data_IF_336216541167
#
_entry.id   IF_336216541167
#
_cell.length_a   1.000
_cell.length_b   1.000
_cell.length_c   1.000
_cell.angle_alpha   90.00
_cell.angle_beta   90.00
_cell.angle_gamma   90.00
#
_symmetry.space_group_name_H-M   'P 1'
#
loop_
_entity.id
_entity.type
_entity.pdbx_description
1 polymer ?
#
# COMPACT_ATOMS: atom_id res chain seq x y z
N UNK A 1 -1.18 4.12 -22.03
CA UNK A 1 -0.64 3.40 -20.75
C UNK A 1 -1.69 4.12 -20.10
N UNK A 2 -1.48 3.15 -18.70
CA UNK A 2 -2.17 3.49 -17.56
C UNK A 2 -1.26 3.51 -16.18
N UNK A 3 -1.84 4.63 -15.05
CA UNK A 3 -0.91 4.57 -14.38
C UNK A 3 -1.77 4.72 -12.87
N UNK A 4 -0.95 4.02 -12.10
CA UNK A 4 -1.53 3.31 -10.32
C UNK A 4 -0.70 4.38 -9.13
N UNK A 5 -1.22 4.23 -8.46
CA UNK A 5 -0.89 4.16 -7.10
C UNK A 5 -1.11 3.52 -6.01
N UNK A 6 -0.04 2.63 -5.21
CA UNK A 6 -0.29 1.73 -4.28
C UNK A 6 -1.44 1.99 -3.81
N UNK A 7 -0.87 3.09 -2.65
CA UNK A 7 -1.27 3.79 -1.75
C UNK A 7 -0.69 5.38 -0.99
N UNK A 8 -1.77 6.34 -0.41
CA UNK A 8 -1.33 7.53 -0.18
C UNK A 8 -0.58 8.31 1.16
N UNK A 9 0.24 9.04 1.69
CA UNK A 9 0.15 9.21 3.17
C UNK A 9 -0.86 9.79 3.44
N UNK A 10 -1.54 9.16 4.81
CA UNK A 10 -2.40 9.35 5.80
C UNK A 10 -2.32 10.33 6.76
N UNK A 11 -1.43 11.19 6.98
CA UNK A 11 -0.61 11.91 7.67
C UNK A 11 -1.83 13.21 7.76
N UNK A 12 -2.08 13.52 6.53
CA UNK A 12 -2.92 14.73 6.19
C UNK A 12 -1.43 16.03 5.35
N UNK A 13 -1.93 17.36 4.91
CA UNK A 13 -0.97 18.01 4.00
C UNK A 13 -0.31 19.16 4.87
N UNK A 14 -1.23 18.91 6.37
CA UNK A 14 -0.48 19.77 7.18
C UNK A 14 -0.48 18.96 8.81
N UNK A 15 -0.53 18.05 8.98
CA UNK A 15 -0.83 16.64 10.01
C UNK A 15 -1.56 16.87 10.43
N UNK A 16 -2.64 16.82 9.73
CA UNK A 16 -4.31 16.83 10.71
C UNK A 16 -4.29 15.92 11.40
N UNK A 17 -4.47 14.69 10.56
CA UNK A 17 -4.64 13.56 11.44
C UNK A 17 -3.81 12.93 12.82
N UNK A 18 -2.76 14.06 12.69
CA UNK A 18 -2.04 13.58 14.25
C UNK A 18 -2.58 15.00 15.06
N UNK A 19 -2.57 16.12 14.72
CA UNK A 19 -3.70 17.17 15.59
C UNK A 19 -4.64 16.92 16.31
N UNK A 20 -5.79 15.82 15.13
CA UNK A 20 -7.00 15.61 15.69
C UNK A 20 -7.20 14.08 16.87
N UNK A 21 -5.94 13.38 16.66
CA UNK A 21 -5.50 12.06 16.91
C UNK A 21 -5.35 12.67 18.36
N UNK A 22 -4.46 13.73 18.40
CA UNK A 22 -3.67 14.13 19.98
C UNK A 22 -4.47 14.69 20.19
N UNK A 23 -5.64 15.35 20.06
CA UNK A 23 -6.96 15.90 21.23
C UNK A 23 -7.62 14.93 21.69
N UNK A 24 -8.05 13.73 20.17
CA UNK A 24 -9.09 12.77 20.87
C UNK A 24 -8.33 11.69 21.95
N UNK A 25 -6.76 11.96 21.82
CA UNK A 25 -6.29 11.22 23.56
C UNK A 25 -6.29 12.07 24.62
N UNK A 26 -6.54 13.42 24.80
CA UNK A 26 -6.52 14.29 25.43
C UNK A 26 -8.24 14.27 26.10
N UNK A 27 -9.38 14.18 25.40
CA UNK A 27 -10.34 14.30 25.72
C UNK A 27 -11.19 15.81 25.07
N UNK A 28 -10.34 16.33 24.03
CA UNK A 28 -10.61 17.36 23.70
C UNK A 28 -11.28 17.61 21.97
N UNK A 29 -11.44 16.29 21.56
CA UNK A 29 -12.27 15.66 20.34
C UNK A 29 -12.96 14.60 20.18
N UNK A 30 -14.11 14.44 19.95
CA UNK A 30 -14.90 13.30 20.45
C UNK A 30 -14.30 12.25 18.85
N UNK A 31 -15.51 10.98 18.48
CA UNK A 31 -14.79 10.21 17.79
C UNK A 31 -15.55 11.38 16.41
N UNK A 32 -16.41 11.81 16.67
CA UNK A 32 -17.05 12.03 15.36
C UNK A 32 -16.07 13.12 14.90
N UNK A 33 -15.82 14.20 15.37
CA UNK A 33 -14.08 14.77 14.53
C UNK A 33 -13.32 14.43 14.16
N UNK A 34 -13.01 12.91 14.91
CA UNK A 34 -11.75 12.27 14.00
C UNK A 34 -12.06 11.73 13.02
N UNK A 35 -13.54 10.97 12.67
CA UNK A 35 -14.05 10.73 11.66
C UNK A 35 -14.06 11.67 10.47
N UNK A 36 -14.59 12.58 10.79
CA UNK A 36 -14.76 13.52 9.92
C UNK A 36 -13.06 14.48 9.28
N UNK A 37 -12.64 14.22 10.37
CA UNK A 37 -11.13 14.94 9.76
C UNK A 37 -10.26 13.57 8.64
N UNK A 38 -10.66 12.64 9.13
CA UNK A 38 -10.33 11.37 8.52
C UNK A 38 -10.93 11.92 7.12
N UNK A 39 -12.49 11.86 6.72
CA UNK A 39 -13.17 11.60 5.59
C UNK A 39 -12.37 12.84 4.79
N UNK A 40 -12.38 14.66 5.38
CA UNK A 40 -11.65 15.30 4.78
C UNK A 40 -10.53 15.18 4.06
N UNK A 41 -9.64 14.54 4.96
CA UNK A 41 -7.83 13.92 4.29
C UNK A 41 -8.14 13.27 2.85
N UNK A 42 -9.11 11.85 2.97
CA UNK A 42 -9.41 11.15 2.16
C UNK A 42 -9.94 11.70 1.14
N UNK A 43 -10.85 12.28 1.06
CA UNK A 43 -11.52 13.49 0.05
C UNK A 43 -10.46 14.04 -0.81
N UNK A 44 -9.39 14.68 0.02
CA UNK A 44 -8.46 15.36 -0.56
C UNK A 44 -7.37 15.06 -1.56
N UNK A 45 -6.99 13.89 -0.61
CA UNK A 45 -6.08 13.07 -1.46
C UNK A 45 -6.56 12.11 -3.07
N UNK A 46 -8.07 11.70 -2.94
CA UNK A 46 -8.69 11.23 -4.22
C UNK A 46 -8.56 12.89 -5.12
N UNK A 47 -8.83 13.49 -4.80
CA UNK A 47 -9.51 14.82 -5.77
C UNK A 47 -8.05 14.98 -6.29
N UNK A 48 -6.56 15.14 -5.64
CA UNK A 48 -5.25 15.11 -5.76
C UNK A 48 -4.72 14.23 -6.69
N UNK A 49 -4.89 12.93 -6.50
CA UNK A 49 -4.64 11.98 -7.42
C UNK A 49 -5.85 11.85 -8.73
N UNK A 50 -6.99 12.34 -8.57
CA UNK A 50 -7.69 12.08 -9.84
C UNK A 50 -7.43 13.95 -10.57
N UNK A 51 -6.41 14.76 -10.11
CA UNK A 51 -6.43 16.08 -10.35
C UNK A 51 -5.22 15.77 -11.10
N UNK A 52 -4.15 14.27 -11.31
CA UNK A 52 -3.16 14.39 -11.41
C UNK A 52 -3.32 13.37 -12.98
N UNK A 53 -4.42 12.75 -13.38
CA UNK A 53 -4.83 11.87 -13.74
C UNK A 53 -4.46 10.60 -13.53
N UNK A 54 -4.35 10.58 -12.76
CA UNK A 54 -4.59 8.84 -12.07
C UNK A 54 -5.35 7.50 -12.21
N UNK A 55 -5.22 6.98 -13.27
CA UNK A 55 -5.80 5.99 -13.65
C UNK A 55 -6.55 4.83 -12.56
N UNK A 56 -5.55 4.36 -11.78
CA UNK A 56 -6.36 3.22 -10.36
C UNK A 56 -5.63 4.21 -9.52
N UNK A 57 -6.93 4.74 -8.50
CA UNK A 57 -6.52 5.29 -7.51
C UNK A 57 -7.29 4.36 -6.54
N UNK A 58 -6.27 4.25 -5.22
CA UNK A 58 -6.61 3.35 -4.27
C UNK A 58 -7.56 4.19 -3.34
N UNK A 59 -8.33 3.31 -2.48
CA UNK A 59 -9.21 3.84 -1.34
C UNK A 59 -8.66 2.05 0.01
N UNK A 60 -9.34 3.12 1.34
CA UNK A 60 -9.24 1.54 1.90
C UNK A 60 -7.79 1.54 2.52
N UNK A 61 -6.49 2.67 1.86
CA UNK A 61 -5.32 2.77 2.59
C UNK A 61 -5.22 3.49 3.63
N UNK A 62 -6.37 4.32 4.21
CA UNK A 62 -6.33 5.53 5.07
C UNK A 62 -6.11 4.58 6.39
N UNK A 63 -5.80 5.23 6.86
CA UNK A 63 -5.83 4.51 8.65
C UNK A 63 -5.33 5.27 9.55
N UNK A 64 -6.19 5.30 11.11
CA UNK A 64 -6.02 6.10 12.06
C UNK A 64 -4.78 5.68 12.83
N UNK A 65 -4.18 4.62 12.88
CA UNK A 65 -3.03 4.17 13.16
C UNK A 65 -2.21 3.23 11.97
N UNK A 66 -2.36 1.84 12.13
CA UNK A 66 -1.46 1.26 10.97
C UNK A 66 -2.59 0.17 10.42
N UNK A 67 -2.71 0.45 8.83
CA UNK A 67 -3.35 -0.94 8.04
C UNK A 67 -3.56 -2.02 8.33
N UNK A 68 -2.69 -2.83 9.06
CA UNK A 68 -2.46 -4.30 9.61
C UNK A 68 -3.28 -4.18 11.08
N UNK A 69 -3.26 -3.68 11.79
CA UNK A 69 -4.37 -3.19 13.03
C UNK A 69 -5.97 -3.05 12.18
N UNK A 70 -5.94 -2.30 11.21
CA UNK A 70 -7.07 -2.18 10.58
C UNK A 70 -7.59 -3.51 10.14
N UNK A 71 -7.11 -4.20 9.33
CA UNK A 71 -7.25 -5.77 9.48
C UNK A 71 -7.26 -6.71 10.13
N UNK A 72 -6.79 -6.28 11.33
CA UNK A 72 -7.04 -7.34 12.61
C UNK A 72 -8.53 -6.96 12.86
N UNK A 73 -8.93 -5.73 13.13
CA UNK A 73 -9.98 -5.30 13.59
C UNK A 73 -11.14 -5.73 12.56
N UNK A 74 -11.31 -5.52 11.78
CA UNK A 74 -11.89 -6.07 10.60
C UNK A 74 -12.02 -7.90 10.03
N UNK A 75 -10.99 -8.37 10.56
CA UNK A 75 -11.43 -9.46 10.47
C UNK A 75 -11.50 -9.95 11.96
N UNK A 76 -12.02 -9.65 13.23
CA UNK A 76 -12.23 -9.97 14.69
C UNK A 76 -11.18 -10.41 15.22
N UNK A 77 -9.93 -10.08 14.45
CA UNK A 77 -8.19 -10.62 15.24
C UNK A 77 -8.08 -9.62 16.79
N UNK A 78 -8.90 -9.82 17.58
CA UNK A 78 -8.89 -8.61 18.66
C UNK A 78 -8.97 -9.56 19.93
N UNK A 79 -7.37 -9.72 20.60
CA UNK A 79 -7.40 -10.27 21.85
C UNK A 79 -8.63 -10.30 23.11
N UNK A 80 -8.86 -11.28 23.53
CA UNK A 80 -9.78 -11.22 24.82
C UNK A 80 -9.31 -10.34 25.96
N UNK A 81 -7.90 -9.74 26.06
CA UNK A 81 -7.85 -9.01 27.24
C UNK A 81 -8.24 -7.48 26.86
N UNK A 82 -8.49 -7.60 25.79
CA UNK A 82 -9.15 -5.59 24.83
C UNK A 82 -10.56 -6.25 25.03
N UNK A 83 -11.41 -7.09 24.91
CA UNK A 83 -12.98 -7.75 24.19
C UNK A 83 -13.39 -7.14 25.88
N UNK A 84 -12.66 -8.25 27.26
CA UNK A 84 -13.22 -7.92 28.63
C UNK A 84 -13.25 -6.40 28.83
N UNK A 85 -12.57 -5.94 28.28
CA UNK A 85 -12.52 -4.02 28.83
C UNK A 85 -13.86 -3.55 28.78
N UNK A 86 -14.59 -4.03 27.59
CA UNK A 86 -15.70 -3.68 27.33
C UNK A 86 -15.78 -2.30 26.85
N UNK A 87 -14.83 -1.42 26.37
CA UNK A 87 -14.72 -0.71 24.95
C UNK A 87 -15.80 -0.78 24.31
N UNK A 88 -15.79 1.23 24.18
CA UNK A 88 -16.24 1.46 22.07
C UNK A 88 -15.17 0.50 21.71
N UNK A 89 -15.93 0.47 20.30
CA UNK A 89 -15.12 0.07 18.64
C UNK A 89 -13.64 0.84 18.76
N UNK A 90 -14.09 2.17 18.86
CA UNK A 90 -12.66 3.00 18.39
C UNK A 90 -11.85 3.12 19.69
N UNK A 91 -12.26 2.54 20.86
CA UNK A 91 -11.06 2.95 21.96
C UNK A 91 -10.55 1.62 22.15
N UNK A 92 -11.46 0.72 21.92
CA UNK A 92 -10.65 -0.83 21.66
C UNK A 92 -9.63 -1.00 20.62
N UNK A 93 -9.83 -0.07 19.01
CA UNK A 93 -8.73 -0.20 18.19
C UNK A 93 -7.66 0.57 18.87
N UNK A 94 -7.78 1.97 19.76
CA UNK A 94 -6.71 2.41 19.88
C UNK A 94 -5.82 1.75 21.14
N UNK A 95 -7.05 0.85 22.25
CA UNK A 95 -6.40 0.36 23.33
C UNK A 95 -5.40 -0.96 23.14
N UNK A 96 -5.85 -1.14 21.74
CA UNK A 96 -4.72 -2.06 20.74
C UNK A 96 -3.08 -1.79 20.29
N UNK A 97 -3.66 -0.24 19.83
CA UNK A 97 -2.41 0.45 19.15
C UNK A 97 -1.71 1.10 20.77
N UNK A 98 -1.83 1.07 21.49
CA UNK A 98 -1.21 2.38 22.63
C UNK A 98 -1.09 1.80 24.21
N UNK A 99 -2.07 0.72 24.43
CA UNK A 99 -2.57 0.37 25.66
C UNK A 99 -3.56 1.30 26.44
N UNK A 100 -4.07 0.79 26.72
CA UNK A 100 -5.17 1.86 28.05
C UNK A 100 -5.00 1.85 29.65
N UNK A 101 -5.47 2.63 29.91
CA UNK A 101 -5.18 2.67 31.81
C UNK A 101 -6.34 3.21 32.12
N UNK A 102 -7.89 2.94 33.06
CA UNK A 102 -7.87 3.59 32.85
C UNK A 102 -9.64 3.20 34.03
N UNK A 103 -10.85 3.13 34.35
CA UNK A 103 -12.10 2.75 35.12
C UNK A 103 -12.15 1.18 34.81
N UNK A 104 -12.02 0.75 33.46
CA UNK A 104 -12.57 -0.36 32.79
C UNK A 104 -11.54 -1.46 32.88
N UNK A 105 -9.63 -1.31 33.54
CA UNK A 105 -8.90 -1.84 33.74
C UNK A 105 -7.40 -1.21 32.96
N UNK A 106 -6.50 -2.13 33.07
CA UNK A 106 -5.21 -1.52 32.38
C UNK A 106 -4.64 -2.85 31.63
N UNK A 107 -3.94 -2.46 30.46
CA UNK A 107 -3.79 -3.50 29.21
C UNK A 107 -2.65 -2.52 28.17
N UNK A 108 -1.99 -3.52 28.07
CA UNK A 108 -0.58 -3.08 27.35
C UNK A 108 -1.01 -3.02 26.10
N UNK A 109 -0.43 -2.09 25.13
CA UNK A 109 -0.48 -2.24 23.38
C UNK A 109 -0.02 -3.54 23.05
N UNK A 110 -0.52 -3.64 21.93
CA UNK A 110 0.25 -5.00 21.05
C UNK A 110 1.94 -4.82 21.00
N UNK A 111 2.36 -5.48 20.63
CA UNK A 111 3.99 -5.80 19.94
C UNK A 111 3.90 -4.51 18.76
N UNK A 112 4.98 -3.65 18.81
CA UNK A 112 5.37 -2.97 17.58
C UNK A 112 6.36 -3.44 17.25
N UNK A 113 6.14 -3.68 15.15
CA UNK A 113 7.45 -4.11 14.84
C UNK A 113 7.60 -3.39 13.46
N UNK A 114 8.71 -3.32 13.02
CA UNK A 114 9.01 -2.48 11.84
C UNK A 114 7.92 -3.09 10.45
N UNK A 115 7.66 -2.26 9.89
CA UNK A 115 7.13 -2.98 8.30
C UNK A 115 8.24 -2.69 7.48
N UNK A 116 8.77 -4.10 7.15
CA UNK A 116 9.69 -4.53 6.54
C UNK A 116 11.13 -3.79 6.20
N UNK A 117 11.84 -3.05 5.69
CA UNK A 117 13.07 -2.60 5.39
C UNK A 117 12.39 -1.02 5.42
N UNK A 118 11.53 -0.72 5.62
CA UNK A 118 11.16 0.48 6.06
C UNK A 118 11.23 1.53 7.64
N UNK A 119 10.81 2.72 7.46
CA UNK A 119 10.72 3.44 9.09
C UNK A 119 9.42 3.36 9.56
N UNK A 120 8.28 2.93 9.21
CA UNK A 120 7.15 2.46 9.37
C UNK A 120 7.09 1.80 10.33
N UNK A 121 6.30 1.19 11.42
CA UNK A 121 5.79 0.36 12.22
C UNK A 121 4.29 -0.28 11.75
N UNK A 122 4.09 -1.17 12.11
CA UNK A 122 2.78 -1.63 12.15
C UNK A 122 2.41 -2.49 13.92
N UNK A 123 1.39 -2.62 14.24
CA UNK A 123 0.78 -3.38 15.34
C UNK A 123 0.82 -4.67 14.96
N UNK A 124 1.18 -5.55 15.69
CA UNK A 124 1.52 -7.21 15.43
C UNK A 124 0.11 -7.89 15.78
N UNK A 125 -0.72 -8.01 15.16
CA UNK A 125 -2.13 -8.50 15.35
C UNK A 125 -1.64 -10.87 16.62
N UNK A 126 -2.30 -9.95 17.68
CA UNK A 126 -2.35 -11.56 17.94
C UNK A 126 -3.52 -12.45 17.93
N UNK A 127 -3.56 -13.78 18.17
CA UNK A 127 -4.50 -14.49 17.82
C UNK A 127 -4.17 -15.70 18.92
N UNK A 128 -5.07 -15.97 19.43
CA UNK A 128 -4.99 -17.00 20.83
C UNK A 128 -5.94 -18.07 19.81
N UNK A 129 -5.84 -19.51 20.78
CA UNK A 129 -6.61 -20.74 20.01
C UNK A 129 -7.73 -20.85 19.99
N UNK A 130 -8.35 -19.98 20.85
CA UNK A 130 -9.73 -20.13 20.74
C UNK A 130 -10.34 -18.77 20.19
N UNK A 131 -9.61 -17.67 19.25
CA UNK A 131 -10.08 -16.89 18.90
C UNK A 131 -10.67 -17.68 17.08
N UNK A 132 -11.74 -16.62 17.11
CA UNK A 132 -12.51 -17.28 15.44
C UNK A 132 -12.49 -15.88 14.90
N UNK A 133 -11.74 -16.60 13.78
CA UNK A 133 -11.61 -15.00 12.82
C UNK A 133 -13.15 -14.71 11.78
N UNK A 134 -13.48 -13.89 11.59
CA UNK A 134 -14.69 -13.65 10.67
C UNK A 134 -14.62 -11.65 10.28
N UNK A 135 -15.32 -11.66 9.14
CA UNK A 135 -15.51 -10.01 8.65
C UNK A 135 -16.51 -9.87 9.93
N UNK A 136 -15.74 -8.88 10.32
CA UNK A 136 -16.37 -8.02 11.52
C UNK A 136 -17.47 -7.05 11.59
N UNK A 137 -16.24 -6.44 10.07
CA UNK A 137 -16.43 -4.61 9.92
C UNK A 137 -16.89 -4.29 8.67
N UNK A 138 -16.84 -3.01 8.12
CA UNK A 138 -17.11 -2.72 6.54
C UNK A 138 -16.51 -1.60 5.94
N UNK A 139 -15.59 -1.23 6.79
CA UNK A 139 -14.20 0.29 6.46
C UNK A 139 -14.23 -0.18 5.10
N UNK A 140 -13.67 -1.02 5.10
CA UNK A 140 -13.29 -0.94 3.01
C UNK A 140 -13.84 -0.53 2.37
N UNK A 141 -15.25 -1.40 2.53
CA UNK A 141 -16.66 -1.34 1.61
C UNK A 141 -16.94 0.34 1.69
N UNK A 142 -17.13 0.85 3.09
CA UNK A 142 -17.66 2.02 3.24
C UNK A 142 -16.49 3.13 2.74
N UNK A 143 -15.26 3.07 3.09
CA UNK A 143 -14.42 4.15 2.13
C UNK A 143 -14.48 3.99 0.50
N UNK A 144 -14.87 2.91 0.38
CA UNK A 144 -14.92 2.78 -1.42
C UNK A 144 -16.31 3.52 -2.05
N UNK A 145 -17.43 2.89 -0.67
CA UNK A 145 -18.64 4.13 -1.49
C UNK A 145 -18.48 5.36 -0.75
N UNK A 146 -17.69 5.93 0.25
CA UNK A 146 -17.63 7.12 0.34
C UNK A 146 -17.00 7.74 -0.65
N UNK A 147 -15.70 7.09 -1.50
CA UNK A 147 -15.35 7.70 -2.77
C UNK A 147 -16.46 7.66 -3.64
N UNK A 148 -16.96 6.61 -4.02
CA UNK A 148 -17.93 7.01 -5.20
C UNK A 148 -18.89 7.70 -5.24
N UNK A 149 -19.56 7.56 -4.15
CA UNK A 149 -20.67 8.94 -3.48
C UNK A 149 -20.06 10.12 -4.14
N UNK A 150 -18.67 10.78 -3.78
CA UNK A 150 -17.75 11.50 -4.24
C UNK A 150 -17.44 12.33 -5.31
N UNK A 151 -17.64 10.85 -6.58
CA UNK A 151 -17.14 10.74 -7.78
C UNK A 151 -15.96 10.53 -8.06
N UNK A 152 -15.76 9.62 -7.01
CA UNK A 152 -14.14 9.03 -7.75
C UNK A 152 -14.18 7.84 -7.36
N UNK A 153 -13.70 6.97 -8.69
CA UNK A 153 -13.47 5.93 -9.14
C UNK A 153 -12.21 5.03 -8.33
N UNK A 154 -12.38 4.09 -7.40
CA UNK A 154 -11.34 3.33 -6.83
C UNK A 154 -11.11 2.15 -6.77
N UNK A 155 -9.67 1.57 -6.57
CA UNK A 155 -9.80 0.17 -6.12
C UNK A 155 -9.28 -0.06 -4.44
N UNK A 156 -10.15 -0.55 -3.85
CA UNK A 156 -10.27 -0.97 -2.22
C UNK A 156 -8.45 -1.32 -2.03
N UNK A 157 -7.97 -1.46 -1.11
CA UNK A 157 -6.68 -1.89 -1.12
C UNK A 157 -6.95 -2.50 0.37
N UNK A 158 -6.26 -3.76 0.94
CA UNK A 158 -5.97 -4.37 1.78
C UNK A 158 -4.71 -5.12 1.74
N UNK A 159 -4.34 -5.32 3.10
CA UNK A 159 -3.22 -6.57 2.99
C UNK A 159 -3.55 -7.96 2.25
N UNK A 160 -2.95 -8.72 2.12
CA UNK A 160 -3.43 -9.45 1.28
C UNK A 160 -3.55 -10.71 2.53
N UNK A 161 -3.91 -12.28 2.61
CA UNK A 161 -4.68 -12.87 3.59
C UNK A 161 -3.26 -13.53 3.60
N UNK A 162 -2.29 -13.58 2.85
CA UNK A 162 -0.99 -14.73 3.26
C UNK A 162 0.28 -13.99 4.30
N UNK A 163 0.56 -11.95 3.83
CA UNK A 163 1.23 -11.46 4.35
C UNK A 163 0.28 -11.13 5.83
N UNK A 164 -0.94 -10.98 5.75
CA UNK A 164 -1.67 -10.92 7.13
C UNK A 164 -1.29 -11.89 8.22
N UNK A 165 -1.29 -13.34 7.61
CA UNK A 165 -1.14 -14.46 8.44
C UNK A 165 0.32 -14.70 9.05
N UNK A 166 1.21 -14.41 8.03
CA UNK A 166 2.60 -14.08 8.28
C UNK A 166 3.08 -13.17 9.51
N UNK A 167 2.54 -12.21 9.46
CA UNK A 167 2.52 -11.28 10.43
C UNK A 167 2.11 -11.61 11.61
N UNK A 168 0.75 -11.99 11.73
CA UNK A 168 0.61 -12.42 12.95
C UNK A 168 0.97 -13.26 14.07
N UNK A 169 0.79 -12.77 15.29
CA UNK A 169 1.81 -13.56 16.45
C UNK A 169 0.57 -14.76 16.90
N UNK A 170 0.77 -15.85 17.03
CA UNK A 170 0.17 -16.91 17.52
C UNK A 170 0.44 -16.87 19.40
N UNK A 171 -0.39 -17.30 19.87
CA UNK A 171 -0.48 -17.04 21.17
C UNK A 171 -1.22 -18.56 21.87
N UNK A 172 -0.62 -19.59 22.03
CA UNK A 172 -1.30 -21.09 22.63
C UNK A 172 -0.49 -22.01 21.34
N UNK A 173 -1.04 -22.48 21.21
CA UNK A 173 -0.79 -24.23 20.27
C UNK A 173 -1.27 -24.12 18.73
N UNK A 174 -2.07 -23.80 18.66
CA UNK A 174 -2.62 -23.01 17.08
C UNK A 174 -1.48 -21.93 16.52
N UNK A 175 -1.35 -22.49 15.39
CA UNK A 175 -0.66 -21.88 14.53
C UNK A 175 -0.91 -21.31 12.94
N UNK A 176 -0.58 -21.23 12.33
CA UNK A 176 -0.79 -19.94 10.58
C UNK A 176 -1.65 -21.40 9.99
N UNK A 177 -1.53 -22.39 9.67
CA UNK A 177 -2.36 -23.39 9.38
C UNK A 177 -4.26 -23.85 9.77
N UNK A 178 -4.21 -23.71 11.40
CA UNK A 178 -4.77 -23.58 11.95
C UNK A 178 -6.50 -22.68 11.88
N UNK A 179 -5.90 -21.05 11.38
CA UNK A 179 -6.71 -20.07 11.08
C UNK A 179 -6.77 -19.65 9.97
N UNK A 180 -6.02 -20.47 8.91
CA UNK A 180 -5.96 -19.67 7.06
C UNK A 180 -7.36 -20.23 6.43
N UNK A 181 -8.04 -21.56 6.65
CA UNK A 181 -9.09 -21.34 6.38
C UNK A 181 -10.04 -20.64 6.69
N UNK A 182 -10.23 -19.97 8.05
CA UNK A 182 -11.21 -18.90 8.66
C UNK A 182 -11.13 -17.73 7.95
N UNK A 183 -9.41 -17.32 7.22
CA UNK A 183 -9.15 -16.22 7.48
C UNK A 183 -9.79 -15.65 5.51
N UNK A 184 -9.43 -17.32 5.31
CA UNK A 184 -9.90 -16.96 4.00
C UNK A 184 -11.28 -16.87 3.47
N UNK A 185 -12.01 -17.76 4.26
CA UNK A 185 -13.70 -17.52 3.63
C UNK A 185 -14.02 -15.69 4.25
N UNK A 186 -13.21 -15.31 5.12
CA UNK A 186 -13.46 -14.10 5.47
C UNK A 186 -12.81 -13.06 4.66
N UNK A 187 -11.71 -13.51 3.58
CA UNK A 187 -11.57 -12.57 2.46
C UNK A 187 -12.51 -12.97 1.28
N UNK A 188 -13.06 -14.30 1.37
CA UNK A 188 -13.69 -14.53 0.37
C UNK A 188 -15.50 -13.84 0.53
N UNK A 189 -15.72 -13.06 1.90
CA UNK A 189 -16.71 -12.82 2.20
C UNK A 189 -16.94 -11.51 1.83
N UNK A 190 -15.37 -10.39 1.79
CA UNK A 190 -14.99 -9.27 1.63
C UNK A 190 -14.86 -9.11 -0.12
N UNK A 191 -14.32 -9.65 -0.44
CA UNK A 191 -14.46 -9.60 -2.35
C UNK A 191 -15.99 -9.80 -2.58
N UNK A 192 -16.61 -10.63 -1.77
CA UNK A 192 -18.39 -10.43 -2.39
C UNK A 192 -19.30 -8.97 -2.33
N UNK A 193 -18.56 -8.33 -1.05
CA UNK A 193 -19.21 -7.13 -0.45
C UNK A 193 -19.17 -6.07 -0.98
N UNK A 194 -17.75 -6.25 -1.60
CA UNK A 194 -16.58 -5.10 -2.55
C UNK A 194 -17.13 -5.17 -3.90
N UNK A 195 -17.90 -6.61 -4.31
CA UNK A 195 -18.07 -6.65 -5.75
C UNK A 195 -19.90 -6.55 -6.03
N UNK A 196 -20.74 -6.77 -4.64
CA UNK A 196 -21.77 -6.10 -4.36
C UNK A 196 -21.93 -4.46 -4.55
N UNK A 197 -21.04 -3.49 -3.88
CA UNK A 197 -20.75 -2.37 -3.84
C UNK A 197 -19.98 -1.62 -5.76
N UNK A 198 -19.93 -2.99 -6.16
CA UNK A 198 -19.41 -2.69 -7.42
C UNK A 198 -18.42 -1.97 -7.35
N UNK A 199 -17.22 -2.42 -6.85
CA UNK A 199 -15.79 -2.00 -6.81
C UNK A 199 -15.35 -2.92 -8.62
N UNK A 200 -14.84 -2.55 -9.43
CA UNK A 200 -13.76 -2.71 -10.32
C UNK A 200 -12.80 -3.89 -10.19
N UNK A 201 -12.25 -2.69 -9.09
CA UNK A 201 -11.22 -3.61 -8.58
C UNK A 201 -10.66 -3.72 -7.34
N UNK A 202 -10.18 -4.77 -6.90
CA UNK A 202 -9.42 -5.32 -5.41
C UNK A 202 -7.97 -5.22 -5.70
N UNK A 203 -7.22 -4.50 -4.46
CA UNK A 203 -5.54 -5.01 -4.44
C UNK A 203 -5.62 -5.56 -3.18
N UNK A 204 -4.93 -6.74 -3.22
CA UNK A 204 -4.26 -7.59 -2.78
C UNK A 204 -2.84 -7.21 -2.06
N UNK A 205 -2.14 -6.43 -1.01
CA UNK A 205 -0.77 -6.61 -0.63
C UNK A 205 -0.17 -7.65 0.45
N UNK A 206 0.59 -8.08 -0.87
CA UNK A 206 0.99 -9.30 -0.14
C UNK A 206 3.17 -9.02 -0.42
N UNK A 207 3.15 -7.94 0.47
CA UNK A 207 4.71 -7.47 0.50
C UNK A 207 5.44 -8.86 0.98
N UNK A 208 4.81 -9.59 1.68
CA UNK A 208 5.69 -10.91 2.53
C UNK A 208 6.37 -11.99 0.97
N UNK A 209 5.61 -11.88 0.12
CA UNK A 209 6.45 -12.95 -0.98
C UNK A 209 7.55 -12.26 -1.74
N UNK A 210 8.01 -11.68 -1.00
CA UNK A 210 9.14 -11.19 -1.21
C UNK A 210 10.31 -11.45 -0.53
N UNK A 211 10.29 -12.42 0.69
CA UNK A 211 11.25 -12.78 1.41
C UNK A 211 11.05 -14.52 0.81
N UNK A 212 12.39 -15.18 1.25
CA UNK A 212 12.51 -16.49 1.03
C UNK A 212 11.47 -17.01 1.27
N UNK A 213 10.79 -17.91 0.77
CA UNK A 213 9.76 -18.55 0.78
C UNK A 213 10.33 -20.33 0.89
N UNK A 214 9.30 -20.91 2.23
CA UNK A 214 9.66 -22.71 2.65
C UNK A 214 8.18 -23.03 1.07
N UNK A 215 8.46 -24.21 0.65
CA UNK A 215 8.11 -24.80 -0.02
C UNK A 215 6.27 -25.06 0.91
N UNK A 216 6.09 -24.67 2.33
CA UNK A 216 4.98 -24.81 3.07
C UNK A 216 4.22 -23.35 2.98
N UNK A 217 5.13 -22.55 2.76
CA UNK A 217 4.53 -20.99 2.44
C UNK A 217 3.82 -20.94 0.96
N UNK A 218 4.32 -21.32 -0.37
CA UNK A 218 4.31 -21.21 -1.28
C UNK A 218 2.66 -22.45 -1.97
N UNK A 219 2.65 -23.04 -0.74
CA UNK A 219 1.74 -23.99 -0.94
C UNK A 219 0.33 -23.33 -0.21
N UNK A 220 0.96 -22.88 0.82
CA UNK A 220 -0.16 -22.08 1.46
C UNK A 220 -0.97 -20.52 1.32
N UNK A 221 0.52 -19.96 0.11
CA UNK A 221 -0.09 -19.16 -0.73
C UNK A 221 -1.33 -19.33 -1.32
N UNK A 222 -0.83 -20.87 -2.27
CA UNK A 222 -1.50 -21.35 -3.32
C UNK A 222 -3.18 -21.54 -3.03
N UNK A 223 -3.10 -22.31 -1.84
CA UNK A 223 -4.27 -22.86 -1.29
C UNK A 223 -5.56 -21.16 -0.96
N UNK A 224 -4.89 -19.99 -0.42
CA UNK A 224 -5.41 -18.85 -0.13
C UNK A 224 -6.02 -18.44 -1.78
N UNK A 225 -5.40 -18.22 -2.28
CA UNK A 225 -5.48 -17.74 -3.43
C UNK A 225 -6.30 -18.40 -4.70
N UNK A 226 -6.08 -19.69 -4.59
CA UNK A 226 -7.35 -20.92 -5.42
C UNK A 226 -8.66 -20.43 -4.96
N UNK A 227 -8.83 -20.50 -3.60
CA UNK A 227 -10.25 -20.37 -3.15
C UNK A 227 -10.68 -18.59 -3.55
N UNK A 228 -9.63 -17.91 -3.03
CA UNK A 228 -10.41 -16.72 -3.22
C UNK A 228 -10.77 -16.19 -5.01
N UNK A 229 -9.57 -16.43 -5.42
CA UNK A 229 -10.18 -16.17 -7.07
C UNK A 229 -10.99 -16.78 -7.41
N UNK A 230 -11.21 -18.02 -6.54
CA UNK A 230 -12.60 -19.06 -7.82
C UNK A 230 -13.81 -18.72 -7.26
N UNK A 231 -14.10 -17.60 -6.12
CA UNK A 231 -15.01 -16.61 -5.80
C UNK A 231 -15.42 -15.48 -6.33
N UNK A 232 -14.68 -14.74 -7.05
CA UNK A 232 -14.58 -13.46 -7.75
C UNK A 232 -15.98 -13.95 -9.14
N UNK A 233 -16.63 -13.11 -9.42
CA UNK A 233 -17.55 -13.13 -10.55
C UNK A 233 -17.50 -12.12 -11.26
N UNK A 234 -16.94 -10.81 -11.28
CA UNK A 234 -17.04 -9.98 -12.01
C UNK A 234 -15.63 -8.72 -11.42
N UNK A 235 -15.56 -9.02 -10.10
CA UNK A 235 -14.26 -7.82 -9.82
C UNK A 235 -12.62 -8.26 -10.58
N UNK A 236 -12.11 -7.70 -10.28
CA UNK A 236 -10.87 -7.93 -11.15
C UNK A 236 -10.51 -7.84 -9.72
N UNK A 237 -9.34 -8.91 -9.57
CA UNK A 237 -7.97 -8.93 -8.61
C UNK A 237 -6.79 -8.57 -8.60
N UNK A 238 -5.78 -7.50 -8.07
CA UNK A 238 -4.65 -6.76 -8.83
C UNK A 238 -4.07 -7.62 -6.92
N UNK A 239 -2.41 -8.57 -7.67
CA UNK A 239 -1.69 -8.99 -6.58
C UNK A 239 -0.69 -7.86 -6.44
N UNK A 240 -0.17 -7.39 -5.82
CA UNK A 240 0.43 -5.88 -4.80
C UNK A 240 1.63 -6.79 -4.28
N UNK A 241 2.96 -6.90 -5.01
CA UNK A 241 4.00 -7.44 -4.19
C UNK A 241 4.97 -5.89 -4.28
N UNK A 242 5.80 -5.58 -3.41
CA UNK A 242 6.66 -4.25 -3.09
C UNK A 242 8.05 -4.68 -2.06
N UNK A 243 8.91 -3.88 -2.22
CA UNK A 243 10.20 -3.87 -1.26
C UNK A 243 11.25 -4.98 -1.29
N UNK A 244 11.31 -5.84 -3.17
CA UNK A 244 12.04 -7.04 -3.56
C UNK A 244 11.22 -7.59 -4.68
N UNK A 245 12.04 -8.57 -4.88
CA UNK A 245 11.68 -9.07 -6.15
C UNK A 245 10.70 -10.63 -5.68
N UNK A 246 9.88 -11.53 -6.38
CA UNK A 246 9.30 -12.84 -5.90
C UNK A 246 9.74 -13.71 -6.80
N UNK A 247 11.26 -14.04 -6.49
CA UNK A 247 11.49 -15.05 -7.09
C UNK A 247 11.09 -16.62 -6.85
N UNK A 248 10.40 -16.51 -5.56
CA UNK A 248 10.62 -17.84 -5.60
C UNK A 248 9.01 -18.47 -5.88
N UNK A 249 8.12 -17.70 -6.22
CA UNK A 249 6.54 -17.46 -6.67
C UNK A 249 6.58 -16.99 -7.96
N UNK A 250 7.72 -16.48 -8.59
CA UNK A 250 6.97 -15.89 -10.03
C UNK A 250 6.11 -16.59 -10.86
N UNK A 251 6.66 -17.73 -11.51
CA UNK A 251 5.98 -18.00 -12.20
C UNK A 251 4.37 -19.18 -11.74
N UNK A 252 4.42 -19.57 -10.15
CA UNK A 252 2.92 -19.31 -9.87
C UNK A 252 2.02 -18.27 -9.83
N UNK A 253 2.53 -16.83 -9.51
CA UNK A 253 1.65 -15.88 -9.66
C UNK A 253 1.45 -15.63 -10.67
N UNK A 254 2.73 -15.66 -11.84
CA UNK A 254 2.17 -15.94 -13.50
C UNK A 254 0.78 -16.45 -13.82
N UNK A 255 0.88 -17.81 -13.20
CA UNK A 255 0.09 -18.84 -13.65
C UNK A 255 -1.46 -18.86 -13.01
N UNK A 256 -1.22 -18.03 -12.36
CA UNK A 256 -2.58 -17.56 -10.98
C UNK A 256 -3.63 -16.73 -12.20
N UNK A 257 -5.32 -17.01 -11.31
CA UNK A 257 -5.87 -15.99 -12.23
C UNK A 257 -6.53 -14.82 -11.50
N UNK A 258 -5.09 -14.15 -11.34
CA UNK A 258 -4.88 -12.88 -11.49
C UNK A 258 -5.43 -11.59 -12.47
N UNK A 259 -6.12 -10.94 -12.32
CA UNK A 259 -6.04 -9.75 -13.70
C UNK A 259 -5.22 -8.97 -13.66
N UNK A 260 -4.42 -8.81 -12.39
CA UNK A 260 -3.57 -7.85 -12.42
C UNK A 260 -2.30 -8.06 -11.69
N UNK A 261 -0.91 -7.69 -11.55
CA UNK A 261 0.33 -8.28 -11.16
C UNK A 261 1.22 -7.08 -10.79
N UNK A 262 1.37 -7.00 -9.42
CA UNK A 262 2.07 -5.77 -9.27
C UNK A 262 3.75 -5.92 -9.04
N UNK A 263 4.77 -5.33 -9.66
CA UNK A 263 5.81 -6.05 -9.28
C UNK A 263 6.98 -4.86 -9.03
N UNK A 264 7.68 -4.71 -8.19
CA UNK A 264 8.61 -3.99 -7.66
C UNK A 264 9.85 -3.89 -8.70
N UNK A 265 9.89 -2.83 -9.30
CA UNK A 265 11.13 -2.90 -10.28
C UNK A 265 11.93 -2.13 -9.69
N UNK A 266 12.76 -1.29 -8.75
CA UNK A 266 13.14 -0.24 -7.84
C UNK A 266 13.74 -0.87 -7.11
N UNK A 267 13.07 -1.76 -5.61
CA UNK A 267 13.97 -2.80 -4.89
C UNK A 267 14.33 -4.20 -5.23
N UNK A 268 13.38 -4.88 -6.44
CA UNK A 268 13.33 -6.16 -6.90
C UNK A 268 14.62 -6.35 -7.45
N UNK A 269 15.41 -6.78 -7.46
CA UNK A 269 16.78 -6.45 -8.06
C UNK A 269 16.70 -7.55 -9.66
N UNK A 270 15.76 -8.63 -9.04
CA UNK A 270 15.70 -9.52 -9.97
C UNK A 270 14.48 -9.69 -10.87
N UNK A 271 13.39 -8.59 -10.28
CA UNK A 271 12.28 -8.48 -11.40
C UNK A 271 12.46 -8.73 -13.04
N UNK A 272 13.15 -7.82 -13.58
CA UNK A 272 13.32 -7.75 -14.64
C UNK A 272 14.16 -8.98 -15.13
N UNK A 273 14.64 -9.68 -14.69
CA UNK A 273 15.17 -10.82 -15.01
C UNK A 273 14.29 -12.07 -15.17
N UNK A 274 13.83 -12.01 -14.06
CA UNK A 274 12.60 -12.91 -14.01
C UNK A 274 11.38 -12.87 -15.12
N UNK A 275 10.66 -11.13 -15.45
CA UNK A 275 10.10 -10.84 -16.78
C UNK A 275 10.87 -11.29 -17.93
N UNK A 276 11.81 -11.24 -17.95
CA UNK A 276 12.63 -11.83 -19.17
C UNK A 276 12.61 -13.47 -19.42
N UNK A 277 13.11 -13.57 -18.59
CA UNK A 277 13.17 -15.42 -18.67
C UNK A 277 12.14 -16.14 -18.73
N UNK A 278 10.98 -16.13 -18.09
CA UNK A 278 9.67 -16.47 -17.48
C UNK A 278 8.52 -16.35 -18.74
N UNK A 279 8.56 -14.82 -18.79
CA UNK A 279 7.64 -14.04 -19.83
C UNK A 279 6.74 -13.37 -18.83
N UNK A 280 5.75 -12.79 -18.98
CA UNK A 280 4.58 -12.44 -18.48
C UNK A 280 3.57 -12.69 -19.32
N UNK A 281 1.54 -12.88 -18.62
CA UNK A 281 0.66 -13.52 -19.24
C UNK A 281 0.13 -12.58 -20.21
N UNK A 282 -0.30 -12.29 -21.63
CA UNK A 282 -0.36 -11.43 -22.30
C UNK A 282 -1.83 -10.76 -21.80
N UNK A 283 -2.82 -11.72 -21.01
CA UNK A 283 -4.12 -11.30 -20.66
C UNK A 283 -4.16 -10.45 -18.94
N UNK A 284 -2.86 -10.43 -18.23
CA UNK A 284 -3.04 -9.88 -17.56
C UNK A 284 -2.60 -8.12 -17.51
N UNK A 285 -2.71 -7.27 -16.83
CA UNK A 285 -2.14 -6.13 -16.28
C UNK A 285 -0.73 -6.31 -15.78
N UNK A 286 0.82 -5.95 -16.06
CA UNK A 286 1.66 -5.55 -15.12
C UNK A 286 1.58 -4.39 -14.65
N UNK A 287 1.73 -4.31 -13.52
CA UNK A 287 1.87 -2.63 -12.24
C UNK A 287 2.88 -2.31 -12.00
N UNK A 288 4.16 -2.26 -12.99
CA UNK A 288 5.36 -2.21 -12.95
C UNK A 288 5.41 -0.86 -12.28
N UNK A 289 6.16 -0.82 -10.93
CA UNK A 289 6.49 0.03 -9.33
C UNK A 289 8.03 0.14 -10.34
N UNK A 290 7.54 1.50 -10.65
CA UNK A 290 8.75 2.21 -11.14
C UNK A 290 9.14 3.80 -10.81
N UNK A 291 8.47 4.16 -10.24
CA UNK A 291 8.34 5.33 -8.93
C UNK A 291 8.48 4.64 -7.82
N UNK A 292 9.56 5.61 -7.38
CA UNK A 292 10.03 5.19 -5.96
C UNK A 292 8.87 5.68 -4.63
N UNK A 293 8.70 4.96 -3.62
CA UNK A 293 7.61 5.31 -3.17
C UNK A 293 8.02 5.29 -2.19
N UNK A 294 9.28 5.29 -1.56
CA UNK A 294 10.17 5.03 -0.48
C UNK A 294 11.16 6.06 -0.40
N UNK A 295 11.38 6.49 -1.18
CA UNK A 295 12.88 7.93 -1.49
C UNK A 295 12.35 9.10 -1.84
N UNK A 296 12.37 10.25 -1.63
CA UNK A 296 12.07 11.88 -2.01
C UNK A 296 13.22 11.74 -3.54
N UNK A 297 13.92 11.27 -3.81
CA UNK A 297 14.63 11.71 -4.80
C UNK A 297 13.21 11.88 -6.34
N UNK A 298 13.81 12.83 -7.03
CA UNK A 298 13.36 12.47 -8.08
C UNK A 298 13.23 11.47 -9.22
N UNK A 299 12.57 10.45 -10.26
CA UNK A 299 12.79 9.71 -10.47
C UNK A 299 13.69 9.66 -11.75
N UNK A 300 14.42 8.71 -12.81
CA UNK A 300 15.94 9.50 -14.10
C UNK A 300 14.67 8.69 -14.74
N UNK A 301 13.75 9.60 -15.42
CA UNK A 301 12.86 9.30 -16.95
C UNK A 301 13.33 8.28 -17.67
N UNK A 302 14.67 8.71 -18.26
CA UNK A 302 15.28 7.76 -19.33
C UNK A 302 15.39 6.11 -19.27
N UNK A 303 16.00 6.13 -18.11
CA UNK A 303 15.70 4.79 -17.36
C UNK A 303 14.64 4.18 -17.82
N UNK A 304 13.22 4.86 -16.93
CA UNK A 304 12.65 4.05 -16.81
C UNK A 304 11.52 4.22 -18.14
N UNK A 305 11.74 5.04 -19.01
CA UNK A 305 10.85 4.70 -20.13
C UNK A 305 11.94 3.48 -20.98
N UNK A 306 13.21 3.74 -21.24
CA UNK A 306 13.83 2.33 -21.50
C UNK A 306 13.70 1.05 -20.94
N UNK A 307 13.31 0.88 -19.78
CA UNK A 307 12.36 -0.31 -18.86
C UNK A 307 11.20 -0.24 -19.69
N UNK A 308 10.31 0.62 -19.82
CA UNK A 308 8.71 0.54 -19.84
C UNK A 308 9.08 0.02 -21.57
N UNK A 309 9.69 0.45 -22.18
CA UNK A 309 9.74 0.48 -23.96
C UNK A 309 10.19 -1.33 -24.05
N UNK A 310 11.05 -1.67 -23.03
CA UNK A 310 11.35 -2.77 -23.21
C UNK A 310 10.46 -4.10 -22.35
N UNK A 311 9.13 -3.53 -21.95
CA UNK A 311 8.86 -3.95 -21.58
C UNK A 311 7.55 -4.45 -22.30
N UNK A 312 7.18 -3.38 -23.22
CA UNK A 312 6.28 -3.11 -24.22
C UNK A 312 6.51 -3.81 -25.38
N UNK A 313 7.77 -4.10 -25.93
CA UNK A 313 8.58 -4.89 -26.83
C UNK A 313 8.32 -6.34 -26.87
N UNK A 314 7.76 -6.42 -25.52
CA UNK A 314 7.38 -8.24 -25.07
C UNK A 314 5.54 -8.24 -25.10
N UNK A 315 5.33 -6.93 -25.91
CA UNK A 315 4.02 -7.27 -26.06
C UNK A 315 2.85 -7.39 -24.00
N UNK A 316 3.90 -7.10 -23.28
CA UNK A 316 3.26 -6.61 -21.92
C UNK A 316 2.26 -5.67 -21.67
N UNK A 317 0.93 -5.90 -21.32
CA UNK A 317 -0.10 -4.70 -21.21
C UNK A 317 0.66 -3.79 -19.74
N UNK A 318 1.31 -2.75 -20.29
CA UNK A 318 2.11 -2.37 -18.80
C UNK A 318 1.31 -0.93 -18.46
N UNK A 319 0.96 -0.96 -17.20
CA UNK A 319 0.60 0.26 -15.94
C UNK A 319 1.36 0.98 -15.02
N UNK A 320 1.66 2.16 -15.46
CA UNK A 320 3.05 2.52 -15.04
C UNK A 320 2.67 3.46 -13.17
N UNK A 321 3.34 2.76 -12.24
CA UNK A 321 2.82 2.29 -10.56
C UNK A 321 3.80 2.84 -9.96
N UNK A 322 3.88 3.45 -8.75
CA UNK A 322 4.46 3.21 -7.55
C UNK A 322 5.62 2.47 -7.50
N UNK A 323 6.14 2.36 -6.75
CA UNK A 323 7.24 0.90 -6.51
C UNK A 323 6.11 0.62 -5.35
N UNK A 324 6.17 0.86 -4.32
CA UNK A 324 5.54 0.95 -2.92
C UNK A 324 4.21 1.97 -2.46
N UNK A 325 3.72 1.91 -1.73
CA UNK A 325 2.89 3.20 -0.97
C UNK A 325 3.65 4.52 -0.67
N UNK A 326 2.91 5.46 -1.18
CA UNK A 326 3.17 6.68 -1.19
C UNK A 326 3.37 7.13 0.53
N UNK A 327 2.84 6.30 1.37
CA UNK A 327 3.04 6.59 3.09
C UNK A 327 4.26 6.74 3.16
N UNK A 328 5.58 6.60 2.47
CA UNK A 328 6.62 6.27 3.12
C UNK A 328 7.76 7.71 2.74
N UNK A 329 7.11 8.52 1.51
CA UNK A 329 7.29 9.57 1.29
C UNK A 329 7.27 11.11 2.15
N UNK A 330 7.87 12.05 2.33
CA UNK A 330 6.54 13.31 2.99
C UNK A 330 5.55 13.53 1.84
N UNK A 331 4.61 14.95 2.32
CA UNK A 331 3.38 15.11 1.61
C UNK A 331 3.81 15.94 0.29
N UNK A 332 4.22 16.65 0.22
CA UNK A 332 4.59 17.81 -0.56
C UNK A 332 5.63 18.69 -0.19
N UNK A 333 6.29 18.87 -1.30
CA UNK A 333 7.65 20.20 -1.19
C UNK A 333 7.27 21.42 -0.79
N UNK A 334 5.75 21.53 -1.25
CA UNK A 334 5.33 23.11 -0.97
C UNK A 334 5.39 23.35 0.73
N UNK A 335 5.41 22.60 1.40
CA UNK A 335 5.27 22.64 2.96
C UNK A 335 6.96 23.58 3.46
N UNK A 336 7.79 22.93 2.30
CA UNK A 336 8.79 23.17 2.24
C UNK A 336 9.47 24.42 2.12
N UNK A 337 9.00 25.33 2.42
CA UNK A 337 9.70 27.15 2.58
C UNK A 337 10.90 27.05 2.99
N UNK A 338 11.88 26.55 3.95
CA UNK A 338 13.52 26.98 3.80
C UNK A 338 14.33 25.87 2.70
N UNK A 339 13.44 25.15 1.96
CA UNK A 339 14.32 23.96 1.01
C UNK A 339 14.63 25.24 -0.09
N UNK A 340 16.10 24.96 0.03
CA UNK A 340 16.69 26.05 -1.23
C UNK A 340 16.65 25.33 -2.64
N UNK A 341 16.10 26.11 -3.40
CA UNK A 341 15.95 25.89 -4.88
C UNK A 341 16.48 24.79 -6.02
N UNK A 342 17.79 25.03 -5.22
CA UNK A 342 18.94 24.46 -5.94
C UNK A 342 19.10 22.63 -5.83
N UNK A 343 18.67 22.52 -4.40
CA UNK A 343 18.23 21.04 -3.80
C UNK A 343 17.10 20.68 -4.21
N UNK A 344 15.85 21.64 -3.69
CA UNK A 344 14.46 21.24 -4.18
C UNK A 344 13.71 20.71 -5.66
N UNK A 345 14.74 20.78 -6.58
CA UNK A 345 14.60 20.59 -8.19
C UNK A 345 14.76 19.19 -7.98
N UNK A 346 15.78 18.51 -7.03
CA UNK A 346 15.81 16.91 -6.98
C UNK A 346 15.54 16.14 -5.99
N UNK A 347 13.88 16.45 -5.45
CA UNK A 347 13.11 16.15 -4.64
C UNK A 347 11.83 16.04 -5.43
N UNK A 348 11.06 14.79 -4.56
CA UNK A 348 9.71 14.45 -5.09
C UNK A 348 9.10 14.02 -4.42
N UNK A 349 8.44 14.44 -3.26
CA UNK A 349 7.31 14.03 -2.59
C UNK A 349 6.03 13.27 -2.95
N UNK A 350 4.78 12.79 -1.69
CA UNK A 350 4.06 12.16 -2.36
C UNK A 350 3.60 13.22 -3.83
N UNK A 351 2.75 14.17 -3.69
CA UNK A 351 2.22 14.79 -4.92
C UNK A 351 3.06 15.25 -5.72
N UNK A 352 4.31 15.52 -5.65
CA UNK A 352 5.29 15.49 -6.82
C UNK A 352 5.63 14.33 -7.60
N UNK A 353 4.99 13.46 -6.91
CA UNK A 353 5.33 11.69 -7.06
C UNK A 353 4.13 11.49 -8.57
N UNK A 354 2.81 11.90 -8.00
CA UNK A 354 1.58 11.77 -9.03
C UNK A 354 2.16 12.21 -10.15
N UNK A 355 2.72 13.68 -10.22
CA UNK A 355 3.37 14.39 -11.23
C UNK A 355 4.53 13.70 -12.09
N UNK A 356 4.93 12.75 -11.45
CA UNK A 356 5.99 12.09 -12.34
C UNK A 356 5.17 10.60 -13.23
N UNK A 357 3.86 10.06 -12.38
CA UNK A 357 3.42 9.25 -13.30
C UNK A 357 2.94 9.81 -14.65
N UNK A 358 1.93 10.87 -14.16
CA UNK A 358 1.83 11.91 -14.99
C UNK A 358 2.36 11.80 -16.55
N UNK A 359 3.84 12.53 -15.95
CA UNK A 359 4.43 13.12 -17.20
C UNK A 359 5.28 11.75 -18.01
N UNK A 360 5.75 10.50 -17.33
CA UNK A 360 6.11 9.61 -17.80
C UNK A 360 5.21 9.17 -18.78
N UNK A 361 3.90 8.85 -18.02
CA UNK A 361 2.72 8.19 -18.92
C UNK A 361 2.73 9.26 -20.38
N UNK A 362 2.59 10.65 -20.32
CA UNK A 362 2.83 11.34 -21.69
C UNK A 362 3.67 10.94 -22.74
N UNK A 363 5.09 11.29 -22.16
CA UNK A 363 6.27 10.39 -22.54
C UNK A 363 6.43 9.53 -23.21
N UNK A 364 5.36 8.12 -22.47
CA UNK A 364 5.75 6.93 -23.17
C UNK A 364 4.57 6.90 -24.26
N UNK A 365 3.69 7.98 -24.44
CA UNK A 365 2.77 7.95 -25.64
C UNK A 365 3.25 9.15 -26.40
N UNK A 366 4.56 9.46 -26.46
CA UNK A 366 4.93 10.02 -27.81
C UNK A 366 4.70 11.24 -27.51
N UNK A 367 3.91 12.10 -26.49
CA UNK A 367 3.53 13.45 -26.17
C UNK A 367 4.81 13.95 -25.67
N UNK A 368 5.19 15.51 -25.96
CA UNK A 368 5.51 16.38 -25.74
C UNK A 368 5.17 16.80 -24.14
N UNK A 369 6.08 16.26 -22.96
CA UNK A 369 5.36 17.06 -22.14
C UNK A 369 5.83 18.03 -22.16
N UNK A 370 4.88 19.12 -21.55
CA UNK A 370 5.25 20.81 -21.53
C UNK A 370 6.32 21.35 -20.67
N UNK A 371 6.18 20.48 -19.48
CA UNK A 371 7.12 20.95 -18.35
C UNK A 371 8.57 19.97 -18.64
N UNK A 372 8.56 19.48 -19.81
CA UNK A 372 9.99 18.31 -19.42
C UNK A 372 10.83 18.89 -19.88
N UNK A 373 10.93 20.16 -20.48
CA UNK A 373 12.16 21.52 -20.87
C UNK A 373 13.09 21.46 -19.31
N UNK A 374 12.79 21.66 -18.77
CA UNK A 374 13.26 22.02 -17.64
C UNK A 374 13.83 20.68 -16.46
N UNK A 375 13.58 19.96 -17.06
CA UNK A 375 13.29 18.52 -16.26
C UNK A 375 15.25 17.68 -16.72
N UNK A 376 14.94 17.94 -18.18
CA UNK A 376 15.83 17.45 -19.44
C UNK A 376 17.02 17.83 -19.00
N UNK A 377 17.16 19.59 -18.88
CA UNK A 377 18.95 20.40 -18.50
C UNK A 377 18.92 20.10 -17.44
N UNK A 378 18.32 19.13 -15.91
CA UNK A 378 18.75 18.85 -14.84
C UNK A 378 19.62 17.35 -15.16
N UNK A 379 18.47 16.54 -16.10
CA UNK A 379 19.41 15.26 -15.97
C UNK A 379 20.93 15.13 -16.62
N UNK A 380 20.93 15.78 -17.59
CA UNK A 380 22.50 15.78 -18.02
C UNK A 380 23.65 16.84 -17.26
N UNK A 381 23.28 17.16 -16.45
CA UNK A 381 23.88 17.61 -15.10
C UNK A 381 23.94 16.61 -13.48
N UNK A 382 23.15 16.02 -13.44
CA UNK A 382 23.24 14.60 -12.22
C UNK A 382 24.62 14.01 -12.40
N UNK A 383 24.66 13.54 -13.32
CA UNK A 383 25.76 12.37 -13.37
C UNK A 383 27.42 12.79 -12.84
N UNK A 384 27.43 14.50 -12.76
CA UNK A 384 28.77 14.74 -12.33
C UNK A 384 28.88 15.15 -11.18
N UNK A 385 27.44 16.10 -10.32
CA UNK A 385 27.69 16.49 -9.39
C UNK A 385 27.10 16.30 -8.05
N UNK A 386 26.55 15.07 -8.15
CA UNK A 386 25.85 14.42 -6.85
C UNK A 386 26.90 13.39 -6.25
N UNK A 387 28.01 12.72 -7.14
CA UNK A 387 29.36 11.79 -6.87
C UNK A 387 30.14 12.67 -6.01
N UNK A 388 30.37 14.01 -6.37
CA UNK A 388 31.49 14.59 -5.93
C UNK A 388 31.05 15.48 -4.79
N UNK A 389 30.38 15.88 -4.25
CA UNK A 389 29.75 16.58 -3.26
C UNK A 389 29.46 15.70 -1.53
N UNK A 390 28.80 14.30 -2.27
CA UNK A 390 28.51 13.64 -1.16
C UNK A 390 29.83 13.11 -0.24
N UNK A 391 30.84 12.94 -1.01
CA UNK A 391 32.27 12.27 -0.66
C UNK A 391 33.02 13.23 0.22
N UNK A 392 32.16 14.93 0.30
CA UNK A 392 33.11 15.86 1.15
C UNK A 392 32.12 16.22 2.42
N UNK A 393 31.17 15.31 2.67
CA UNK A 393 30.19 16.20 3.83
C UNK A 393 30.30 14.65 4.75
N UNK A 394 30.73 13.60 4.35
CA UNK A 394 30.60 12.16 5.19
C UNK A 394 32.31 12.18 5.55
N UNK A 395 33.07 12.74 5.54
CA UNK A 395 34.69 12.36 5.86
C UNK A 395 34.73 13.47 6.44
N UNK A 396 34.44 14.48 6.79
CA UNK A 396 34.65 15.14 8.18
C UNK A 396 34.02 14.84 9.41
#
# INVERSE_FOLDING_TARGET
MKTSVIGFPRVGKLRELKFVTEKFFRGEADVAELEKTGKEIRLEQWKWQKDSRIDFIPSGDFSFYDTILDAAVLFNIIPKRYKTLGLSEQDTYFAMARGYQGAQGDVKALAMKKWFNTNYHYMVPEIEDDTTISLAGNKLVDEYLEAKENGFETKPVIAGPFTLLKLIRFVGEKGTRDFAGQLCEAYCELVGKLEKAGAAWIQFDEPYLVHDLTKEDQELFVELYDKILSQKKGVKILLQTYFGDVRDVYETVAAMDFDGIGLDFIEGKETAALVGKYGFPEDKLLFAGVVNGKNIWRNHYQKTLDLLEGLQAKNISVVISTSCSLLHVPYTLQNEGKLQENVGKHFAFALEKLQELEELKALAEGKKAIRCRKTQDCLHKQETVVIRRFRSVFLR
#
